data_IF_119232771492
#
_entry.id   IF_119232771492
#
_cell.length_a   1.000
_cell.length_b   1.000
_cell.length_c   1.000
_cell.angle_alpha   90.00
_cell.angle_beta   90.00
_cell.angle_gamma   90.00
#
_symmetry.space_group_name_H-M   'P 1'
#
loop_
_entity.id
_entity.type
_entity.pdbx_description
1 polymer ?
#
# COMPACT_ATOMS: atom_id res chain seq x y z
N UNK A 1 17.77 -3.43 -37.86
CA UNK A 1 19.16 -2.73 -37.82
C UNK A 1 19.41 -1.93 -36.42
N UNK A 2 20.88 -2.70 -36.04
CA UNK A 2 21.90 -2.57 -34.70
C UNK A 2 22.22 -1.68 -34.80
N UNK A 3 22.17 -0.57 -33.82
CA UNK A 3 23.53 -0.09 -32.96
C UNK A 3 22.91 0.23 -31.19
N UNK A 4 23.53 0.30 -30.30
CA UNK A 4 25.35 0.22 -30.02
C UNK A 4 25.14 0.92 -28.63
N UNK A 5 26.33 -0.16 -27.67
CA UNK A 5 26.36 0.27 -26.58
C UNK A 5 27.09 1.32 -26.14
N UNK A 6 26.57 1.85 -24.73
CA UNK A 6 27.82 2.68 -24.07
C UNK A 6 26.92 2.64 -22.78
N UNK A 7 27.77 2.09 -22.38
CA UNK A 7 28.34 2.18 -20.98
C UNK A 7 29.22 3.32 -19.80
N UNK A 8 28.59 4.39 -19.16
CA UNK A 8 29.57 5.53 -18.02
C UNK A 8 29.49 4.72 -17.12
N UNK A 9 30.72 4.10 -16.53
CA UNK A 9 31.75 4.29 -15.27
C UNK A 9 32.68 4.75 -15.60
N UNK A 10 32.35 5.47 -14.52
CA UNK A 10 33.72 7.06 -14.10
C UNK A 10 32.93 7.40 -13.01
N UNK A 11 33.88 7.54 -11.71
CA UNK A 11 34.91 7.61 -11.01
C UNK A 11 35.33 8.63 -10.11
N UNK A 12 36.18 8.66 -8.89
CA UNK A 12 36.33 9.48 -8.36
C UNK A 12 35.31 10.60 -7.75
N UNK A 13 35.74 10.98 -6.16
CA UNK A 13 36.91 11.11 -5.68
C UNK A 13 36.63 11.18 -4.01
N UNK A 14 37.52 10.13 -3.23
CA UNK A 14 37.85 10.65 -1.58
C UNK A 14 38.42 11.69 -1.41
N UNK A 15 37.96 12.56 -0.42
CA UNK A 15 38.95 13.71 -0.19
C UNK A 15 38.18 14.70 1.27
N UNK A 16 38.13 14.14 2.80
CA UNK A 16 38.63 15.15 3.37
C UNK A 16 38.57 16.58 3.58
N UNK A 17 38.53 16.52 4.47
CA UNK A 17 38.88 18.49 5.45
C UNK A 17 38.14 19.10 5.79
N UNK A 18 37.63 19.42 6.83
CA UNK A 18 37.95 20.93 8.34
C UNK A 18 37.62 20.47 9.44
N UNK A 19 38.15 20.83 10.33
CA UNK A 19 39.32 21.36 10.74
C UNK A 19 39.94 21.16 11.95
N UNK A 20 41.46 20.76 12.68
CA UNK A 20 41.35 20.67 14.10
C UNK A 20 42.92 21.41 14.13
N UNK A 21 42.53 23.02 14.64
CA UNK A 21 43.32 23.41 15.28
C UNK A 21 43.07 24.16 16.32
N UNK A 22 43.86 24.40 17.56
CA UNK A 22 44.64 24.15 18.12
C UNK A 22 44.54 24.48 19.76
N UNK A 23 45.31 23.67 20.70
CA UNK A 23 46.20 23.91 21.88
C UNK A 23 45.26 24.82 22.80
N UNK A 24 44.95 24.45 23.87
CA UNK A 24 44.98 24.89 25.13
C UNK A 24 45.70 23.32 26.07
N UNK A 25 47.00 23.27 26.51
CA UNK A 25 47.51 22.54 27.37
C UNK A 25 47.51 23.18 28.98
N UNK A 26 46.67 22.59 30.00
CA UNK A 26 46.59 22.72 31.50
C UNK A 26 46.10 21.96 31.98
N UNK A 27 46.95 20.99 32.89
CA UNK A 27 47.09 20.15 34.08
C UNK A 27 45.89 19.29 34.16
N UNK A 28 46.10 18.20 34.58
CA UNK A 28 46.11 17.12 35.31
C UNK A 28 44.58 16.94 36.50
N UNK A 29 43.64 16.01 36.10
CA UNK A 29 42.73 15.28 36.62
C UNK A 29 42.14 14.06 36.32
N UNK A 30 42.76 12.88 36.99
CA UNK A 30 42.14 11.48 36.72
C UNK A 30 41.03 11.46 36.53
N UNK A 31 40.27 11.44 35.72
CA UNK A 31 38.77 11.16 35.25
C UNK A 31 38.41 10.10 34.53
N UNK A 32 37.67 9.06 35.12
CA UNK A 32 37.75 7.48 34.79
C UNK A 32 37.13 7.60 33.04
N UNK A 33 37.92 7.27 32.54
CA UNK A 33 37.73 6.51 31.22
C UNK A 33 36.55 5.65 31.18
N UNK A 34 35.10 6.26 31.03
CA UNK A 34 34.26 5.18 30.81
C UNK A 34 34.24 4.79 30.11
N UNK A 35 34.46 3.57 29.48
CA UNK A 35 34.34 2.34 29.06
C UNK A 35 33.00 2.16 27.97
N UNK A 36 32.69 3.16 27.14
CA UNK A 36 31.42 3.56 26.30
C UNK A 36 31.08 1.84 25.65
N UNK A 37 30.46 0.91 26.66
CA UNK A 37 30.09 -0.07 26.22
C UNK A 37 28.98 -0.12 24.74
N UNK A 38 29.69 -0.04 23.47
CA UNK A 38 28.77 -0.08 22.07
C UNK A 38 27.40 -0.66 22.68
N UNK A 39 26.40 -0.49 22.62
CA UNK A 39 25.24 -0.90 23.21
C UNK A 39 24.94 -1.45 21.66
N UNK A 40 24.91 -3.11 21.77
CA UNK A 40 24.52 -3.74 20.11
C UNK A 40 23.24 -3.90 20.70
N UNK A 41 22.58 -3.07 19.33
CA UNK A 41 21.35 -2.91 19.09
C UNK A 41 20.73 -3.99 18.60
N UNK A 42 19.30 -4.68 18.90
CA UNK A 42 18.86 -5.67 18.72
C UNK A 42 18.97 -5.40 17.16
N UNK A 43 18.74 -6.32 16.64
CA UNK A 43 18.22 -6.59 15.23
C UNK A 43 16.39 -6.41 15.31
N UNK A 44 16.14 -5.50 13.85
CA UNK A 44 14.37 -5.36 14.34
C UNK A 44 13.78 -7.10 14.13
N UNK A 45 12.71 -6.66 15.05
CA UNK A 45 12.07 -7.90 14.58
C UNK A 45 11.48 -8.72 13.31
N UNK A 46 11.41 -10.19 12.71
CA UNK A 46 11.29 -10.55 11.39
C UNK A 46 9.82 -10.70 11.87
N UNK A 47 9.20 -9.85 11.07
CA UNK A 47 7.43 -10.05 10.83
C UNK A 47 7.15 -11.30 9.48
N UNK A 48 8.07 -11.49 8.68
CA UNK A 48 7.71 -12.24 7.17
C UNK A 48 6.66 -13.11 7.50
N UNK A 49 6.73 -13.99 8.24
CA UNK A 49 5.95 -15.17 8.52
C UNK A 49 4.58 -15.05 8.64
N UNK A 50 4.52 -14.29 9.52
CA UNK A 50 3.10 -13.33 10.04
C UNK A 50 2.56 -12.46 8.64
N UNK A 51 2.90 -11.68 8.62
CA UNK A 51 2.74 -11.10 6.83
C UNK A 51 2.47 -12.17 6.00
N UNK A 52 2.96 -13.35 5.45
CA UNK A 52 2.54 -14.09 4.51
C UNK A 52 1.70 -14.75 5.03
N UNK A 53 1.01 -15.13 5.88
CA UNK A 53 -0.36 -15.55 6.92
C UNK A 53 -1.07 -14.62 6.57
N UNK A 54 -1.13 -13.18 6.95
CA UNK A 54 -1.95 -12.51 6.30
C UNK A 54 -2.47 -12.15 4.92
N UNK A 55 -1.11 -12.24 4.19
CA UNK A 55 -1.60 -11.84 2.50
C UNK A 55 -2.28 -12.84 2.08
N UNK A 56 -2.26 -14.92 2.79
CA UNK A 56 -2.78 -15.16 2.22
C UNK A 56 -4.58 -15.32 2.34
N UNK A 57 -4.57 -14.11 4.01
CA UNK A 57 -6.22 -14.36 4.06
C UNK A 57 -6.71 -12.59 3.21
N UNK A 58 -5.67 -11.88 3.04
CA UNK A 58 -6.27 -10.93 1.91
C UNK A 58 -6.30 -11.34 0.95
N UNK A 59 -5.52 -12.45 -0.04
CA UNK A 59 -6.00 -13.11 -0.88
C UNK A 59 -7.41 -13.40 -1.57
N UNK A 60 -7.81 -13.99 0.07
CA UNK A 60 -9.08 -14.54 -0.06
C UNK A 60 -10.12 -13.39 -0.14
N UNK A 61 -10.17 -12.26 0.09
CA UNK A 61 -10.57 -10.89 0.18
C UNK A 61 -10.45 -10.36 -1.41
N UNK A 62 -9.63 -10.56 -1.87
CA UNK A 62 -9.41 -10.04 -3.08
C UNK A 62 -9.82 -10.97 -4.24
N UNK A 63 -9.97 -12.47 -4.00
CA UNK A 63 -11.09 -13.11 -5.25
C UNK A 63 -12.10 -13.24 -4.48
N UNK A 64 -12.68 -13.05 -3.02
CA UNK A 64 -14.01 -13.38 -3.02
C UNK A 64 -14.82 -12.22 -3.32
N UNK A 65 -14.48 -11.50 -2.62
CA UNK A 65 -15.53 -9.65 -1.97
C UNK A 65 -15.72 -8.58 -3.00
N UNK A 66 -14.28 -9.30 -3.87
CA UNK A 66 -13.90 -8.12 -4.82
C UNK A 66 -14.53 -8.71 -6.45
N UNK A 67 -14.87 -10.35 -6.09
CA UNK A 67 -15.79 -10.70 -7.36
C UNK A 67 -16.81 -10.39 -7.07
N UNK A 68 -17.67 -10.47 -5.99
CA UNK A 68 -19.08 -10.22 -5.85
C UNK A 68 -19.46 -8.49 -6.03
N UNK A 69 -18.55 -7.57 -5.91
CA UNK A 69 -18.35 -6.24 -6.65
C UNK A 69 -18.19 -6.39 -8.04
N UNK A 70 -17.36 -7.09 -8.39
CA UNK A 70 -17.07 -7.15 -10.18
C UNK A 70 -18.97 -7.32 -10.74
N UNK A 71 -19.22 -8.47 -10.46
CA UNK A 71 -20.42 -8.58 -10.24
C UNK A 71 -21.69 -7.69 -10.64
N UNK A 72 -21.77 -7.06 -9.65
CA UNK A 72 -22.49 -6.17 -9.33
C UNK A 72 -22.43 -5.04 -10.10
N UNK A 73 -21.17 -4.80 -10.20
CA UNK A 73 -20.67 -3.50 -11.58
C UNK A 73 -20.99 -4.16 -13.23
N UNK A 74 -20.71 -5.44 -13.50
CA UNK A 74 -21.64 -6.14 -14.02
C UNK A 74 -22.84 -5.95 -14.55
N UNK A 75 -24.02 -6.09 -13.13
CA UNK A 75 -24.99 -5.97 -13.55
C UNK A 75 -25.46 -4.22 -13.41
N UNK A 76 -25.00 -3.50 -12.84
CA UNK A 76 -25.22 -2.11 -13.37
C UNK A 76 -24.88 -1.92 -14.80
N UNK A 77 -23.72 -2.32 -15.61
CA UNK A 77 -23.53 -1.82 -16.62
C UNK A 77 -24.73 -2.92 -17.72
N UNK A 78 -25.17 -3.63 -17.86
CA UNK A 78 -26.38 -4.35 -17.76
C UNK A 78 -27.87 -3.55 -17.98
N UNK A 79 -27.78 -3.36 -16.86
CA UNK A 79 -29.20 -2.29 -16.39
C UNK A 79 -29.05 -1.28 -17.07
N UNK A 80 -27.67 -0.43 -17.27
CA UNK A 80 -27.67 0.84 -18.16
C UNK A 80 -27.66 0.52 -18.97
N UNK A 81 -27.67 -0.28 -20.27
CA UNK A 81 -27.87 -1.06 -21.45
C UNK A 81 -29.53 -0.83 -21.35
N UNK A 82 -29.33 -1.30 -21.31
CA UNK A 82 -31.38 -2.17 -21.00
C UNK A 82 -32.15 -0.21 -20.59
N UNK A 83 -31.37 0.37 -20.13
CA UNK A 83 -31.83 1.58 -20.16
C UNK A 83 -32.90 1.17 -18.84
N UNK A 84 -32.82 0.54 -17.66
CA UNK A 84 -33.38 0.37 -16.48
C UNK A 84 -32.51 0.82 -15.03
N UNK A 85 -33.09 2.57 -15.48
CA UNK A 85 -32.51 3.25 -14.65
C UNK A 85 -33.14 2.70 -12.64
N UNK A 86 -34.05 1.69 -12.35
CA UNK A 86 -33.82 1.32 -10.86
C UNK A 86 -33.32 0.36 -11.20
N UNK A 87 -33.01 -0.08 -11.44
CA UNK A 87 -32.01 -1.57 -11.52
C UNK A 87 -30.46 -1.31 -11.61
N UNK A 88 -30.80 -0.32 -12.27
CA UNK A 88 -29.11 0.18 -12.04
C UNK A 88 -28.53 0.59 -10.38
N UNK A 89 -29.50 1.72 -10.39
CA UNK A 89 -29.19 2.24 -8.88
C UNK A 89 -29.20 1.38 -8.04
N UNK A 90 -29.79 0.16 -7.86
CA UNK A 90 -29.83 -0.87 -6.86
C UNK A 90 -28.16 -2.03 -6.98
N UNK A 91 -27.97 -1.90 -8.36
CA UNK A 91 -26.58 -2.64 -8.90
C UNK A 91 -25.74 -1.61 -8.34
N UNK A 92 -25.81 -0.51 -8.33
CA UNK A 92 -24.73 0.28 -7.53
C UNK A 92 -24.75 0.68 -6.75
N UNK A 93 -25.58 0.41 -5.86
CA UNK A 93 -25.62 0.61 -4.41
C UNK A 93 -25.35 -0.55 -3.84
N UNK A 94 -25.56 -1.85 -4.32
CA UNK A 94 -25.23 -3.30 -4.48
C UNK A 94 -22.97 -3.13 -4.73
N UNK A 95 -22.97 -3.19 -5.69
CA UNK A 95 -21.22 -2.64 -5.76
C UNK A 95 -20.56 -1.48 -4.54
N UNK A 96 -21.51 -0.51 -4.25
CA UNK A 96 -20.91 0.21 -2.90
C UNK A 96 -20.66 -0.55 -1.90
N UNK A 97 -22.17 -1.45 -1.97
CA UNK A 97 -21.56 -2.21 -0.63
C UNK A 97 -20.81 -3.45 -0.22
N UNK A 98 -20.50 -4.09 -1.43
CA UNK A 98 -19.20 -4.81 -1.52
C UNK A 98 -18.05 -4.42 -1.21
N UNK A 99 -17.99 -3.15 -2.24
CA UNK A 99 -16.85 -2.60 -1.94
C UNK A 99 -16.08 -2.07 -0.09
N UNK A 100 -17.40 -1.24 0.04
CA UNK A 100 -17.54 -1.33 1.53
C UNK A 100 -16.99 -2.66 2.47
N UNK A 101 -17.61 -3.75 1.87
CA UNK A 101 -17.37 -5.40 2.80
C UNK A 101 -15.89 -5.39 2.63
N UNK A 102 -15.52 -5.61 1.41
CA UNK A 102 -14.05 -5.44 1.44
C UNK A 102 -12.88 -4.84 1.82
N UNK A 103 -13.19 -3.08 1.92
CA UNK A 103 -12.53 -3.02 2.93
C UNK A 103 -12.52 -2.97 4.32
N UNK A 104 -13.46 -3.31 4.85
CA UNK A 104 -13.67 -3.74 6.50
C UNK A 104 -13.08 -5.53 6.38
N UNK A 105 -13.32 -6.00 5.81
CA UNK A 105 -12.16 -7.17 5.48
C UNK A 105 -10.70 -7.19 5.56
N UNK A 106 -10.49 -6.41 4.76
CA UNK A 106 -9.27 -5.60 4.89
C UNK A 106 -8.53 -5.39 5.77
N UNK A 107 -9.45 -4.59 6.53
CA UNK A 107 -9.16 -3.70 8.28
C UNK A 107 -9.24 -5.17 9.37
N UNK A 108 -10.00 -5.79 9.16
CA UNK A 108 -9.91 -6.68 9.76
C UNK A 108 -8.85 -7.67 10.15
N UNK A 109 -8.45 -8.45 8.59
CA UNK A 109 -7.90 -9.42 8.27
C UNK A 109 -5.91 -8.59 9.12
N UNK A 110 -5.66 -7.72 8.42
CA UNK A 110 -4.72 -6.80 8.63
C UNK A 110 -4.45 -5.94 10.33
N UNK A 111 -5.23 -5.95 11.11
CA UNK A 111 -5.37 -5.64 12.53
C UNK A 111 -4.56 -6.54 13.17
N UNK A 112 -4.41 -7.50 13.20
CA UNK A 112 -3.62 -8.62 13.70
C UNK A 112 -2.69 -9.18 13.37
N UNK A 113 -2.04 -8.15 12.12
CA UNK A 113 -0.85 -8.59 11.87
C UNK A 113 0.26 -7.85 13.13
N UNK A 114 1.30 -8.48 13.13
CA UNK A 114 2.53 -8.12 14.00
C UNK A 114 3.26 -7.16 13.50
N UNK A 115 3.86 -6.94 11.92
CA UNK A 115 4.32 -5.76 11.12
C UNK A 115 3.64 -4.55 11.53
N UNK A 116 3.65 -3.63 12.14
CA UNK A 116 2.72 -2.00 12.19
C UNK A 116 2.72 -1.76 10.70
N UNK A 117 3.45 -1.98 10.15
CA UNK A 117 3.55 -1.40 8.48
C UNK A 117 2.08 -1.67 7.76
N UNK A 118 2.19 -3.06 7.90
CA UNK A 118 1.60 -4.22 7.40
C UNK A 118 0.08 -3.55 8.15
N UNK A 119 -0.54 -3.40 9.38
CA UNK A 119 -1.35 -2.47 10.37
C UNK A 119 -1.40 -1.34 9.05
N UNK A 120 -0.72 0.09 9.39
CA UNK A 120 -1.27 1.48 8.92
C UNK A 120 -1.85 1.19 7.19
N UNK A 121 -1.03 -0.21 6.46
CA UNK A 121 -1.04 -0.38 5.09
C UNK A 121 -2.41 -0.81 4.95
N UNK A 122 -3.32 -1.87 5.45
CA UNK A 122 -4.52 -2.65 5.84
C UNK A 122 -5.99 -0.94 5.79
N UNK A 123 -4.91 -0.43 7.78
CA UNK A 123 -5.83 0.42 7.66
C UNK A 123 -5.93 1.53 6.23
N UNK A 124 -5.43 2.36 5.83
CA UNK A 124 -5.18 2.94 4.42
C UNK A 124 -5.90 2.48 3.48
N UNK A 125 -5.89 1.47 3.11
CA UNK A 125 -6.33 0.75 1.90
C UNK A 125 -8.14 0.87 2.14
N UNK A 126 -8.17 0.38 3.52
CA UNK A 126 -9.69 0.00 4.07
C UNK A 126 -10.37 1.30 4.15
N UNK A 127 -9.86 2.21 4.43
CA UNK A 127 -10.67 3.87 4.08
C UNK A 127 -10.49 4.29 3.05
N UNK A 128 -9.34 4.10 2.09
CA UNK A 128 -9.95 4.35 0.45
C UNK A 128 -10.84 3.65 -0.06
N UNK A 129 -11.36 2.68 0.38
CA UNK A 129 -12.23 1.54 -0.23
C UNK A 129 -13.49 2.60 0.44
N UNK A 130 -14.19 2.24 1.68
CA UNK A 130 -15.20 3.00 2.50
C UNK A 130 -15.43 3.84 2.00
N UNK A 131 -14.49 4.87 1.98
CA UNK A 131 -14.69 6.63 0.99
C UNK A 131 -14.97 6.30 -0.03
N UNK A 132 -14.40 5.79 -0.82
CA UNK A 132 -14.87 4.93 -3.03
C UNK A 132 -16.33 4.96 -2.43
N UNK A 133 -16.50 3.41 -1.24
CA UNK A 133 -17.87 3.21 -1.37
C UNK A 133 -19.17 4.61 -1.28
N UNK A 134 -18.61 5.28 0.21
CA UNK A 134 -19.27 6.02 0.09
C UNK A 134 -20.07 7.22 -0.57
N UNK A 135 -18.76 7.63 -1.74
CA UNK A 135 -19.04 8.70 -2.69
C UNK A 135 -19.43 8.42 -3.75
N UNK A 136 -18.82 6.75 -4.11
CA UNK A 136 -19.40 6.38 -5.78
C UNK A 136 -19.45 6.85 -6.53
N UNK A 137 -18.21 7.47 -6.64
CA UNK A 137 -17.86 9.01 -7.79
C UNK A 137 -16.78 8.30 -9.11
N UNK A 138 -16.68 6.86 -8.16
CA UNK A 138 -15.87 6.09 -9.60
C UNK A 138 -17.21 4.96 -10.49
N UNK A 139 -17.81 4.77 -9.86
CA UNK A 139 -19.43 4.27 -10.27
C UNK A 139 -20.31 5.46 -11.34
N UNK A 140 -19.92 6.41 -10.85
CA UNK A 140 -20.58 7.26 -12.12
C UNK A 140 -19.79 7.76 -13.57
N UNK A 141 -18.46 7.11 -13.44
CA UNK A 141 -17.85 7.19 -14.78
C UNK A 141 -17.75 6.37 -15.59
N UNK A 142 -18.43 4.53 -14.87
CA UNK A 142 -18.68 3.62 -15.41
C UNK A 142 -20.12 3.57 -15.82
N UNK A 143 -20.04 3.76 -17.85
CA UNK A 143 -21.49 3.43 -18.40
C UNK A 143 -21.45 2.05 -19.06
N UNK A 144 -20.03 1.99 -19.39
CA UNK A 144 -19.71 0.76 -20.79
C UNK A 144 -18.72 -0.60 -20.11
N UNK A 145 -19.03 -1.28 -20.41
CA UNK A 145 -17.60 -2.64 -19.89
C UNK A 145 -16.14 -1.41 -20.31
N UNK A 146 -16.33 -1.11 -21.45
CA UNK A 146 -15.30 -0.28 -22.01
C UNK A 146 -14.73 1.13 -20.89
N UNK A 147 -15.57 1.68 -20.24
CA UNK A 147 -15.29 2.44 -19.12
C UNK A 147 -13.98 1.54 -17.95
N UNK A 148 -14.44 0.64 -17.42
CA UNK A 148 -13.85 0.06 -16.53
C UNK A 148 -12.15 -0.41 -16.59
N UNK A 149 -11.90 -0.29 -17.74
CA UNK A 149 -10.02 -0.27 -17.63
C UNK A 149 -9.80 1.19 -17.26
N UNK A 150 -10.79 1.99 -17.81
CA UNK A 150 -10.63 3.29 -18.19
C UNK A 150 -10.52 4.12 -16.56
N UNK A 151 -11.36 3.65 -15.73
CA UNK A 151 -11.82 3.66 -13.93
C UNK A 151 -11.43 2.88 -13.15
N UNK A 152 -12.01 1.49 -13.36
CA UNK A 152 -12.13 0.78 -12.32
C UNK A 152 -10.47 0.35 -11.76
N UNK A 153 -9.92 -0.03 -13.08
CA UNK A 153 -8.44 0.09 -12.67
C UNK A 153 -7.28 0.93 -11.94
N UNK A 154 -7.13 1.54 -12.45
CA UNK A 154 -6.49 2.59 -11.84
C UNK A 154 -6.81 2.38 -10.70
N UNK A 155 -8.73 3.18 -10.42
CA UNK A 155 -9.13 2.90 -9.17
C UNK A 155 -8.35 2.00 -7.79
N UNK A 156 -8.51 0.44 -8.24
CA UNK A 156 -8.18 -0.65 -7.33
C UNK A 156 -6.83 -0.46 -7.13
N UNK A 157 -6.11 -0.16 -7.80
CA UNK A 157 -4.09 -0.35 -7.56
C UNK A 157 -4.00 0.81 -6.82
N UNK A 158 -4.83 2.17 -6.97
CA UNK A 158 -4.85 3.42 -6.00
C UNK A 158 -5.25 2.92 -4.83
N UNK A 159 -5.93 2.11 -4.38
CA UNK A 159 -6.90 1.37 -3.24
C UNK A 159 -6.28 0.35 -2.45
N UNK A 160 -5.37 -0.60 -3.47
CA UNK A 160 -5.18 -1.21 -2.78
C UNK A 160 -3.27 -1.31 -2.89
N UNK A 161 -2.69 -0.38 -3.39
CA UNK A 161 -1.34 0.17 -2.94
C UNK A 161 -0.49 0.09 -1.85
N UNK A 162 -1.26 0.65 -0.82
CA UNK A 162 -0.85 0.42 0.36
C UNK A 162 -0.06 -0.95 0.49
N UNK A 163 -1.64 -1.94 0.38
CA UNK A 163 -0.84 -3.43 1.27
C UNK A 163 -0.23 -4.15 0.20
N UNK A 164 -0.35 -3.83 -1.38
CA UNK A 164 0.60 -4.23 -2.21
C UNK A 164 2.09 -4.23 -1.94
N UNK A 165 2.86 -3.75 -0.83
CA UNK A 165 4.39 -3.62 -1.03
C UNK A 165 4.44 -4.83 0.30
N UNK A 166 3.21 -5.24 0.63
CA UNK A 166 3.71 -6.24 1.48
C UNK A 166 3.02 -8.24 1.07
N UNK A 167 1.97 -7.70 -0.40
CA UNK A 167 1.59 -9.18 -0.62
C UNK A 167 1.77 -8.42 -2.06
#
# INVERSE_FOLDING_TARGET
>A
MRPAILAVLAGGVLLTGAACESDAKVSSSGTPVTVRTSATIPPPPDYSANTTKVCERLDKVFTGELDDFGAAIGKMIAYKEAKQADNAEKAEKAAAAELRSAGSQIRKETVAAESPELKAAGETSARKLEASAKTRAYLKKIKTTADLDKTLKPQLAEWLSPVSGFC
#
